data_IF_761420708984
#
_entry.id   IF_761420708984
#
_cell.length_a   1.000
_cell.length_b   1.000
_cell.length_c   1.000
_cell.angle_alpha   90.00
_cell.angle_beta   90.00
_cell.angle_gamma   90.00
#
_symmetry.space_group_name_H-M   'P 1'
#
loop_
_entity.id
_entity.type
_entity.pdbx_description
1 polymer ?
#
# COMPACT_ATOMS: atom_id res chain seq x y z
N UNK A 1 50.85 15.91 28.32
CA UNK A 1 49.40 15.90 28.12
C UNK A 1 48.90 16.91 26.81
N UNK A 2 48.30 16.80 26.25
CA UNK A 2 48.18 17.29 25.13
C UNK A 2 46.67 18.24 25.75
N UNK A 3 46.21 19.13 25.54
CA UNK A 3 45.02 20.37 26.34
C UNK A 3 44.07 19.84 25.42
N UNK A 4 43.46 19.39 26.00
CA UNK A 4 41.55 19.30 25.74
C UNK A 4 41.00 20.63 25.74
N UNK A 5 40.71 20.88 24.47
CA UNK A 5 39.90 21.97 24.14
C UNK A 5 38.45 22.23 25.41
N UNK A 6 38.00 23.22 25.00
CA UNK A 6 37.06 23.18 26.05
C UNK A 6 35.63 22.58 24.97
N UNK A 7 34.49 23.03 25.58
CA UNK A 7 33.40 21.93 24.55
C UNK A 7 33.19 22.56 23.59
N UNK A 8 32.76 24.09 23.63
CA UNK A 8 32.68 25.05 22.49
C UNK A 8 33.72 25.02 21.32
N UNK A 9 35.00 24.87 22.00
CA UNK A 9 35.55 24.51 20.51
C UNK A 9 35.31 23.38 20.14
N UNK A 10 35.47 22.20 20.83
CA UNK A 10 35.15 20.44 20.58
C UNK A 10 33.74 20.92 19.47
N UNK A 11 32.91 21.40 20.13
CA UNK A 11 31.54 21.17 18.89
C UNK A 11 31.42 21.80 17.99
N UNK A 12 32.20 23.30 18.06
CA UNK A 12 32.50 23.81 16.74
C UNK A 12 32.76 23.05 16.05
N UNK A 13 33.91 22.19 16.03
CA UNK A 13 34.59 21.34 15.17
C UNK A 13 34.14 20.43 14.18
N UNK A 14 33.34 19.46 15.60
CA UNK A 14 32.45 18.92 14.79
C UNK A 14 31.71 19.14 13.89
N UNK A 15 30.94 20.08 14.63
CA UNK A 15 29.82 20.62 13.50
C UNK A 15 30.58 20.89 11.86
N UNK A 16 31.36 21.96 12.12
CA UNK A 16 31.92 22.27 10.96
C UNK A 16 32.91 21.24 9.94
N UNK A 17 33.96 20.15 10.55
CA UNK A 17 34.66 19.17 10.47
C UNK A 17 34.19 17.80 9.88
N UNK A 18 33.33 17.39 10.80
CA UNK A 18 33.04 15.98 10.73
C UNK A 18 31.75 15.87 9.60
N UNK A 19 31.54 15.43 8.54
CA UNK A 19 30.57 14.67 7.83
C UNK A 19 29.64 14.28 8.57
N UNK A 20 28.32 15.34 7.79
CA UNK A 20 26.92 15.16 8.28
C UNK A 20 26.45 13.15 8.84
N UNK A 21 26.67 12.40 7.47
CA UNK A 21 26.77 11.10 7.98
C UNK A 21 27.30 10.36 9.04
N UNK A 22 28.49 11.23 9.34
CA UNK A 22 29.26 10.53 10.50
C UNK A 22 28.02 10.94 11.83
N UNK A 23 28.04 12.25 11.38
CA UNK A 23 27.41 12.71 12.55
C UNK A 23 26.17 12.22 13.17
N UNK A 24 25.61 11.79 12.01
CA UNK A 24 23.80 11.45 12.14
C UNK A 24 24.24 10.00 12.81
N UNK A 25 25.56 8.81 12.03
CA UNK A 25 25.58 7.31 12.69
C UNK A 25 25.90 7.77 13.76
N UNK A 26 26.86 8.40 14.50
CA UNK A 26 27.47 8.63 15.85
C UNK A 26 26.21 9.41 17.09
N UNK A 27 25.55 10.27 16.32
CA UNK A 27 24.39 10.53 17.56
C UNK A 27 22.86 9.79 17.76
N UNK A 28 22.48 9.53 16.71
CA UNK A 28 20.91 8.66 16.01
C UNK A 28 21.34 7.50 15.51
N UNK A 29 22.28 7.21 15.56
CA UNK A 29 22.33 5.62 15.18
C UNK A 29 22.53 5.13 13.67
N UNK A 30 22.38 3.57 13.54
CA UNK A 30 22.23 3.39 11.87
C UNK A 30 21.48 3.49 11.67
N UNK A 31 20.26 3.44 12.10
CA UNK A 31 18.80 3.70 11.49
C UNK A 31 18.63 4.74 10.41
N UNK A 32 18.99 6.16 11.58
CA UNK A 32 18.79 7.45 10.86
C UNK A 32 19.98 7.41 9.74
N UNK A 33 20.79 6.80 9.97
CA UNK A 33 22.24 6.93 9.08
C UNK A 33 21.51 6.12 7.75
N UNK A 34 21.06 5.57 7.46
CA UNK A 34 20.12 4.24 6.52
C UNK A 34 19.38 5.16 5.97
N UNK A 35 18.20 5.95 6.71
CA UNK A 35 16.96 6.73 6.94
C UNK A 35 17.58 7.72 5.80
N UNK A 36 19.03 8.71 6.09
CA UNK A 36 19.15 10.13 5.56
C UNK A 36 19.93 10.05 5.10
N UNK A 37 20.96 9.33 5.23
CA UNK A 37 22.24 9.44 4.30
C UNK A 37 23.29 8.18 2.96
N UNK A 38 22.28 7.06 3.25
CA UNK A 38 22.25 5.65 2.00
C UNK A 38 21.48 6.11 0.96
N UNK A 39 22.70 5.65 -0.11
CA UNK A 39 22.06 6.13 -1.52
C UNK A 39 20.97 5.41 -1.37
N UNK A 40 19.94 5.86 -2.38
CA UNK A 40 18.43 4.86 -2.63
C UNK A 40 18.51 4.80 -4.51
N UNK A 41 18.11 4.01 -4.60
CA UNK A 41 18.17 3.57 -6.13
C UNK A 41 16.58 4.08 -6.61
N UNK A 42 16.85 5.37 -7.70
CA UNK A 42 15.74 5.38 -8.15
C UNK A 42 15.11 4.83 -8.94
N UNK A 43 13.98 4.57 -8.97
CA UNK A 43 12.90 3.99 -10.19
C UNK A 43 13.12 4.64 -11.24
N UNK A 44 13.55 4.36 -12.17
CA UNK A 44 13.28 5.02 -13.88
C UNK A 44 11.57 4.45 -14.32
N UNK A 45 10.65 5.64 -13.53
CA UNK A 45 9.13 5.39 -14.30
C UNK A 45 9.43 5.73 -16.06
N UNK A 46 10.18 6.42 -16.41
CA UNK A 46 9.84 6.94 -17.81
C UNK A 46 10.08 5.82 -19.15
N UNK A 47 10.37 4.85 -18.54
CA UNK A 47 10.62 3.50 -19.73
C UNK A 47 9.47 2.64 -19.36
N UNK A 48 9.02 2.84 -17.80
CA UNK A 48 7.93 1.92 -17.49
C UNK A 48 6.66 1.68 -18.44
N UNK A 49 6.45 0.60 -18.47
CA UNK A 49 4.98 0.22 -19.27
C UNK A 49 3.70 0.58 -18.20
N UNK A 50 2.60 0.81 -18.60
CA UNK A 50 1.52 0.83 -17.63
C UNK A 50 1.08 -1.22 -17.60
N UNK A 51 0.76 -1.71 -16.69
CA UNK A 51 0.48 -3.01 -16.24
C UNK A 51 1.74 -4.18 -16.10
N UNK A 52 3.22 -2.99 -15.83
CA UNK A 52 4.24 -3.53 -16.22
C UNK A 52 4.30 -4.06 -14.43
N UNK A 53 4.33 -2.83 -13.40
CA UNK A 53 4.28 -3.14 -12.14
C UNK A 53 2.91 -2.83 -11.73
N UNK A 54 2.23 -3.29 -11.06
CA UNK A 54 1.20 -3.44 -10.01
C UNK A 54 1.89 -3.18 -8.62
N UNK A 55 1.81 -2.09 -7.56
CA UNK A 55 1.85 -2.26 -6.32
C UNK A 55 0.55 -2.48 -5.48
N UNK A 56 0.52 -3.07 -4.72
CA UNK A 56 -0.43 -3.76 -3.50
C UNK A 56 0.05 -3.36 -2.01
N UNK A 57 -0.66 -2.68 -1.40
CA UNK A 57 -0.96 -2.22 0.44
C UNK A 57 -2.33 -2.24 0.66
N UNK A 58 -2.53 -2.38 1.93
CA UNK A 58 -3.81 -2.36 2.83
C UNK A 58 -3.92 -0.84 3.23
N UNK A 59 -4.65 0.22 3.48
CA UNK A 59 -4.92 1.55 4.30
C UNK A 59 -6.04 1.59 5.21
N UNK A 60 -6.35 1.76 6.44
CA UNK A 60 -7.26 1.95 7.30
C UNK A 60 -7.54 3.54 7.06
N UNK A 61 -9.44 3.63 6.70
CA UNK A 61 -9.64 4.59 5.99
C UNK A 61 -10.17 5.49 7.93
N UNK A 62 -9.66 6.91 7.72
CA UNK A 62 -9.64 8.17 8.82
C UNK A 62 -11.46 8.13 8.87
N UNK A 63 -12.22 7.38 8.59
CA UNK A 63 -13.70 7.76 8.83
C UNK A 63 -14.02 6.31 9.76
N UNK A 64 -14.99 6.85 10.79
CA UNK A 64 -16.20 5.76 12.00
C UNK A 64 -17.28 5.53 10.42
N UNK A 65 -17.85 4.27 10.90
CA UNK A 65 -18.25 3.81 9.78
C UNK A 65 -19.68 2.93 10.72
N UNK A 66 -20.46 2.59 9.88
CA UNK A 66 -21.74 1.79 11.35
C UNK A 66 -21.97 0.59 10.31
N UNK A 67 -21.74 -1.00 10.95
CA UNK A 67 -21.72 -2.06 10.30
C UNK A 67 -23.69 -2.11 10.65
N UNK A 68 -23.95 -3.26 10.06
CA UNK A 68 -25.11 -3.84 9.88
C UNK A 68 -25.62 -4.14 11.15
N UNK A 69 -24.47 -4.69 12.00
CA UNK A 69 -24.85 -5.20 13.91
C UNK A 69 -25.04 -3.80 14.25
N UNK A 70 -24.96 -2.74 14.32
CA UNK A 70 -24.79 -1.56 14.99
C UNK A 70 -24.19 -0.58 15.57
N UNK A 71 -22.41 -1.96 15.73
CA UNK A 71 -21.26 -1.39 15.85
C UNK A 71 -20.66 -0.70 14.95
N UNK A 72 -19.92 0.58 15.82
CA UNK A 72 -19.08 1.48 15.16
C UNK A 72 -17.73 1.02 14.56
N UNK A 73 -17.29 1.05 13.39
CA UNK A 73 -15.68 0.54 13.42
C UNK A 73 -14.78 1.32 12.25
N UNK A 74 -13.92 0.89 11.69
CA UNK A 74 -12.92 1.67 10.90
C UNK A 74 -12.81 0.69 9.71
N UNK A 75 -13.41 0.78 8.53
CA UNK A 75 -13.26 0.15 7.01
C UNK A 75 -11.53 -0.10 6.84
N UNK A 76 -10.92 -0.87 6.28
CA UNK A 76 -10.17 -1.07 5.59
C UNK A 76 -10.08 -1.15 3.57
N UNK A 77 -8.93 -0.21 3.50
CA UNK A 77 -9.11 -0.27 1.93
C UNK A 77 -8.06 -1.33 1.45
N UNK A 78 -8.21 -2.21 0.62
CA UNK A 78 -7.11 -3.21 0.15
C UNK A 78 -6.90 -2.76 -1.39
N UNK A 79 -5.84 -1.98 -1.87
CA UNK A 79 -5.79 -1.13 -3.25
C UNK A 79 -4.30 -1.43 -3.97
N UNK A 80 -4.70 -1.92 -5.01
CA UNK A 80 -3.66 -2.09 -6.57
C UNK A 80 -3.55 -1.05 -6.98
N UNK A 81 -2.10 -0.62 -7.75
CA UNK A 81 -2.29 0.50 -8.31
C UNK A 81 -1.11 0.58 -9.04
N UNK A 82 -1.23 0.90 -10.51
CA UNK A 82 -0.08 0.91 -11.29
C UNK A 82 0.65 2.26 -11.16
N UNK A 83 1.94 1.40 -11.10
CA UNK A 83 3.28 1.84 -10.82
C UNK A 83 3.61 3.28 -11.75
N UNK A 84 3.34 3.14 -13.37
CA UNK A 84 3.75 3.82 -13.76
C UNK A 84 2.87 5.27 -14.08
N UNK A 85 1.43 4.82 -14.07
CA UNK A 85 0.31 6.38 -13.83
C UNK A 85 -0.28 6.63 -13.02
N UNK A 86 -0.04 5.93 -11.45
CA UNK A 86 -0.47 5.89 -9.85
C UNK A 86 -1.89 5.80 -10.09
N UNK A 87 -2.89 5.37 -11.09
CA UNK A 87 -4.29 4.63 -11.06
C UNK A 87 -4.32 3.87 -9.76
N UNK A 88 -5.45 3.75 -9.08
CA UNK A 88 -5.89 2.95 -8.43
C UNK A 88 -6.39 1.73 -9.30
N UNK A 89 -5.90 0.44 -10.00
CA UNK A 89 -7.16 -0.46 -10.79
C UNK A 89 -7.46 -1.02 -10.37
N UNK A 90 -7.30 -1.63 -8.73
CA UNK A 90 -8.01 -2.67 -8.10
C UNK A 90 -8.21 -2.04 -6.45
N UNK A 91 -9.60 -2.27 -6.29
CA UNK A 91 -10.10 -1.85 -5.13
C UNK A 91 -11.09 -2.99 -4.36
N UNK A 92 -10.92 -2.77 -2.99
CA UNK A 92 -11.85 -3.63 -2.19
C UNK A 92 -11.90 -2.93 -1.08
N UNK A 93 -12.72 -2.73 -0.42
CA UNK A 93 -13.12 -2.02 0.93
C UNK A 93 -13.83 -3.41 1.64
N UNK A 94 -13.52 -3.23 3.12
CA UNK A 94 -14.03 -4.19 4.05
C UNK A 94 -13.35 -4.24 5.45
N UNK A 95 -14.37 -4.66 6.00
CA UNK A 95 -14.32 -4.62 7.87
C UNK A 95 -12.69 -5.42 8.33
N UNK A 96 -12.36 -6.06 7.46
CA UNK A 96 -11.26 -6.66 8.09
C UNK A 96 -10.09 -6.78 7.12
N UNK A 97 -8.70 -6.69 7.43
CA UNK A 97 -8.16 -7.26 6.42
C UNK A 97 -7.53 -9.06 6.04
N UNK A 98 -7.65 -9.25 5.39
CA UNK A 98 -7.89 -10.84 4.68
C UNK A 98 -7.31 -10.38 3.20
N UNK A 99 -6.57 -12.05 3.09
CA UNK A 99 -5.94 -12.49 1.93
C UNK A 99 -7.72 -12.61 0.83
N UNK A 100 -8.67 -13.19 1.11
CA UNK A 100 -9.82 -12.85 0.15
C UNK A 100 -10.23 -11.32 -0.12
N UNK A 101 -9.73 -10.40 0.52
CA UNK A 101 -10.08 -9.07 -0.11
C UNK A 101 -8.85 -8.69 -1.08
N UNK A 102 -7.67 -9.07 -0.62
CA UNK A 102 -6.83 -9.16 -1.99
C UNK A 102 -7.25 -9.86 -3.01
N UNK A 103 -7.59 -10.42 -2.88
CA UNK A 103 -8.08 -11.63 -4.40
C UNK A 103 -8.98 -11.15 -4.65
N UNK A 104 -10.06 -10.17 -3.60
CA UNK A 104 -11.27 -9.63 -4.74
C UNK A 104 -10.91 -8.51 -5.45
N UNK A 105 -9.75 -7.50 -4.59
CA UNK A 105 -9.30 -6.03 -5.21
C UNK A 105 -8.56 -6.66 -6.48
N UNK A 106 -7.67 -8.20 -6.54
CA UNK A 106 -6.79 -8.11 -7.97
C UNK A 106 -8.06 -8.54 -8.69
N UNK A 107 -8.74 -9.30 -8.41
CA UNK A 107 -10.23 -9.62 -9.52
C UNK A 107 -10.53 -8.44 -10.21
N UNK A 108 -10.96 -7.65 -9.23
CA UNK A 108 -11.39 -6.49 -9.72
C UNK A 108 -10.87 -5.72 -10.76
N UNK A 109 -9.67 -5.58 -10.82
CA UNK A 109 -8.33 -4.96 -11.32
C UNK A 109 -8.06 -5.49 -12.67
N UNK A 110 -8.13 -7.02 -12.34
CA UNK A 110 -7.69 -7.76 -13.99
C UNK A 110 -8.93 -7.97 -14.48
N UNK A 111 -10.67 -7.66 -14.25
CA UNK A 111 -11.19 -7.70 -14.58
C UNK A 111 -11.23 -6.07 -16.11
N UNK A 112 -11.00 -5.33 -15.55
CA UNK A 112 -11.20 -3.42 -15.70
C UNK A 112 -9.92 -3.35 -16.71
N UNK A 113 -8.52 -3.16 -15.98
CA UNK A 113 -7.49 -3.18 -16.80
C UNK A 113 -6.23 -4.02 -17.37
N UNK A 114 -6.62 -5.47 -16.57
CA UNK A 114 -5.92 -6.59 -17.17
C UNK A 114 -4.93 -6.95 -16.43
N UNK A 115 -4.37 -8.38 -16.75
CA UNK A 115 -3.56 -8.78 -16.13
C UNK A 115 -2.12 -8.17 -15.65
N UNK A 116 -1.24 -7.70 -14.45
CA UNK A 116 0.11 -7.21 -14.65
C UNK A 116 0.65 -8.14 -14.99
N UNK A 117 2.34 -7.70 -14.94
CA UNK A 117 3.84 -8.68 -15.58
C UNK A 117 4.39 -9.06 -13.71
N UNK A 118 3.78 -8.03 -13.27
CA UNK A 118 4.96 -7.81 -11.75
C UNK A 118 3.62 -7.27 -10.77
N UNK A 119 3.81 -7.79 -9.94
CA UNK A 119 3.24 -7.57 -8.56
C UNK A 119 4.40 -7.20 -7.78
N UNK A 120 4.16 -5.67 -6.62
CA UNK A 120 5.12 -5.36 -5.49
C UNK A 120 4.35 -5.50 -4.20
N UNK A 121 4.52 -6.19 -3.31
CA UNK A 121 4.10 -6.16 -2.26
C UNK A 121 4.75 -5.74 -1.19
N UNK A 122 4.02 -5.96 0.37
CA UNK A 122 4.95 -6.02 1.70
C UNK A 122 5.03 -7.42 1.92
N UNK A 123 5.74 -7.93 3.21
CA UNK A 123 5.77 -8.98 3.73
C UNK A 123 4.15 -9.40 4.51
N UNK A 124 3.41 -8.95 4.55
CA UNK A 124 1.77 -8.77 5.32
C UNK A 124 1.76 -10.45 4.60
N UNK A 125 0.67 -10.84 5.99
CA UNK A 125 0.56 -12.37 5.24
C UNK A 125 -0.77 -12.64 4.58
N UNK A 126 -1.41 -11.10 4.33
CA UNK A 126 -2.48 -11.39 3.59
C UNK A 126 -2.15 -11.72 1.77
N UNK A 127 -0.77 -11.23 1.55
CA UNK A 127 -0.21 -11.54 0.06
C UNK A 127 0.52 -13.02 -0.05
N UNK A 128 1.06 -12.92 1.16
CA UNK A 128 2.55 -14.48 1.81
C UNK A 128 1.37 -15.35 1.77
N UNK A 129 -0.04 -15.60 1.56
CA UNK A 129 -0.63 -16.52 1.95
C UNK A 129 -0.58 -17.35 0.82
N UNK A 130 -0.96 -19.04 0.85
CA UNK A 130 -0.62 -19.95 0.19
C UNK A 130 -1.36 -19.83 -1.22
N UNK A 131 -2.91 -19.00 -1.18
CA UNK A 131 -3.33 -19.31 -2.27
C UNK A 131 -3.05 -18.08 -3.17
N UNK A 132 -2.72 -16.85 -2.54
CA UNK A 132 -2.51 -15.36 -3.38
C UNK A 132 -1.12 -15.59 -3.98
N UNK A 133 0.45 -15.81 -2.96
CA UNK A 133 1.53 -15.00 -3.44
C UNK A 133 2.02 -16.32 -3.15
N UNK A 134 1.96 -17.64 -2.25
CA UNK A 134 2.16 -19.00 -2.30
C UNK A 134 3.62 -19.25 -1.46
N UNK A 135 4.39 -18.36 -0.83
CA UNK A 135 5.16 -18.17 -0.08
C UNK A 135 5.54 -18.69 1.47
N UNK A 136 4.09 -18.97 1.64
CA UNK A 136 3.51 -19.08 2.62
C UNK A 136 3.97 -18.58 4.27
N UNK A 137 3.60 -18.14 5.26
CA UNK A 137 4.17 -18.27 6.23
C UNK A 137 4.13 -20.09 6.63
N UNK A 138 5.66 -20.12 7.46
CA UNK A 138 5.74 -21.34 7.90
C UNK A 138 4.95 -21.62 8.98
N UNK A 139 3.72 -21.95 8.97
CA UNK A 139 3.30 -22.65 10.58
C UNK A 139 4.32 -23.31 10.83
N UNK A 140 4.28 -22.44 12.53
CA UNK A 140 5.24 -23.28 13.41
C UNK A 140 4.77 -25.02 13.18
N UNK A 141 5.94 -26.09 12.95
CA UNK A 141 5.39 -27.46 12.64
C UNK A 141 4.28 -27.67 14.33
N UNK A 142 3.57 -27.81 14.67
CA UNK A 142 3.30 -28.13 16.34
C UNK A 142 3.65 -29.22 16.04
N UNK A 143 4.45 -29.53 16.95
CA UNK A 143 5.32 -30.93 17.17
C UNK A 143 4.43 -32.58 17.31
N UNK A 144 2.89 -32.61 16.93
CA UNK A 144 2.22 -33.56 17.31
C UNK A 144 1.41 -33.87 15.86
N UNK A 145 1.87 -33.43 14.68
CA UNK A 145 1.66 -33.67 13.67
C UNK A 145 2.22 -35.02 12.92
N UNK A 146 1.48 -36.33 13.97
CA UNK A 146 1.46 -37.31 13.64
C UNK A 146 1.33 -37.76 11.96
N UNK A 147 2.47 -38.40 10.97
CA UNK A 147 2.43 -38.96 9.68
C UNK A 147 1.77 -39.98 9.87
N UNK A 148 0.18 -39.56 9.44
CA UNK A 148 -0.45 -41.01 9.46
C UNK A 148 -0.28 -40.79 7.31
N UNK A 149 0.26 -41.89 6.81
CA UNK A 149 0.28 -42.02 5.23
C UNK A 149 -1.10 -42.20 4.40
N UNK A 150 -1.42 -40.59 4.52
CA UNK A 150 -2.94 -40.67 3.50
C UNK A 150 -2.41 -40.43 2.09
N UNK A 151 -2.43 -41.47 1.65
CA UNK A 151 -1.95 -41.34 0.28
C UNK A 151 -2.87 -40.90 -0.77
N UNK A 152 -3.73 -39.65 -0.33
CA UNK A 152 -4.53 -38.98 -1.16
C UNK A 152 -3.76 -37.82 -1.02
N UNK A 153 -2.68 -37.35 -2.55
CA UNK A 153 -2.57 -36.15 -3.20
C UNK A 153 -3.48 -35.14 -3.26
N UNK A 154 -4.04 -34.45 -2.29
CA UNK A 154 -4.63 -33.80 -2.52
C UNK A 154 -4.44 -32.45 -3.33
N UNK A 155 -5.48 -32.60 -4.34
CA UNK A 155 -4.82 -31.33 -5.56
C UNK A 155 -4.55 -30.23 -4.76
N UNK A 156 -3.77 -29.47 -4.70
CA UNK A 156 -3.64 -28.27 -4.17
C UNK A 156 -3.61 -27.27 -5.04
N UNK A 157 -3.78 -26.60 -5.88
CA UNK A 157 -3.74 -25.78 -6.86
C UNK A 157 -2.90 -24.93 -6.40
N UNK A 158 -2.23 -24.21 -7.53
CA UNK A 158 -1.11 -23.18 -7.58
C UNK A 158 -1.64 -21.97 -7.07
N UNK A 159 -1.22 -21.48 -6.52
CA UNK A 159 -1.26 -19.85 -5.63
C UNK A 159 -1.96 -18.83 -7.08
N UNK A 160 -2.68 -17.84 -6.83
CA UNK A 160 -3.09 -17.77 -7.88
C UNK A 160 -2.73 -16.34 -9.08
N UNK A 161 -1.33 -15.69 -8.07
CA UNK A 161 -0.52 -15.01 -8.75
C UNK A 161 0.02 -16.04 -9.95
N UNK A 162 1.09 -16.99 -9.32
CA UNK A 162 1.57 -18.24 -10.27
C UNK A 162 0.56 -18.30 -11.39
N UNK A 163 -0.95 -18.65 -11.46
CA UNK A 163 -1.43 -19.22 -12.34
C UNK A 163 -1.55 -18.19 -13.45
N UNK A 164 -1.73 -16.72 -12.80
CA UNK A 164 -2.18 -15.80 -13.41
C UNK A 164 -0.31 -15.43 -14.62
N UNK A 165 0.55 -15.92 -14.18
CA UNK A 165 1.92 -15.24 -15.11
C UNK A 165 2.23 -14.13 -14.09
N UNK A 166 1.86 -14.30 -12.91
CA UNK A 166 2.02 -12.77 -12.67
C UNK A 166 3.24 -12.93 -11.49
N UNK A 167 4.74 -12.35 -11.85
CA UNK A 167 5.90 -11.91 -10.64
C UNK A 167 5.35 -11.25 -9.11
N UNK A 168 5.73 -11.98 -8.84
CA UNK A 168 5.58 -11.61 -7.37
C UNK A 168 7.12 -10.69 -6.43
N UNK A 169 6.82 -9.34 -6.48
CA UNK A 169 7.92 -8.90 -5.22
C UNK A 169 8.18 -8.48 -4.42
N UNK A 170 8.71 -9.27 -2.92
CA UNK A 170 8.14 -8.28 -1.92
C UNK A 170 9.00 -7.13 -1.51
N UNK A 171 8.63 -6.22 -1.17
CA UNK A 171 9.31 -4.97 -0.56
C UNK A 171 10.61 -6.04 0.90
N UNK A 172 11.74 -5.04 0.10
CA UNK A 172 12.96 -5.09 1.53
C UNK A 172 12.55 -4.73 2.68
N UNK A 173 12.65 -5.64 3.77
CA UNK A 173 12.18 -5.09 5.47
C UNK A 173 13.10 -4.37 5.53
N UNK A 174 12.15 -3.33 6.44
CA UNK A 174 12.52 -1.83 6.99
C UNK A 174 13.00 -0.45 5.73
N UNK A 175 12.56 -0.70 4.45
CA UNK A 175 12.85 -0.06 2.98
C UNK A 175 11.59 0.64 2.62
N UNK A 176 10.74 1.18 3.59
CA UNK A 176 10.16 2.03 3.71
C UNK A 176 9.53 3.01 2.50
N UNK A 177 10.62 3.65 1.94
CA UNK A 177 10.88 4.61 0.94
C UNK A 177 10.27 4.20 -0.64
N UNK A 178 10.32 2.11 -0.47
CA UNK A 178 10.15 2.05 -1.79
C UNK A 178 8.49 2.04 -2.31
N UNK A 179 7.84 2.40 -1.62
CA UNK A 179 6.10 2.23 -2.01
C UNK A 179 5.66 3.58 -1.91
N UNK A 180 5.68 3.86 -3.56
CA UNK A 180 4.78 5.16 -3.70
C UNK A 180 2.98 5.19 -3.43
N UNK A 181 2.71 4.07 -3.20
CA UNK A 181 1.03 3.90 -2.76
C UNK A 181 0.62 4.34 -1.31
N UNK A 182 1.79 4.62 -0.07
CA UNK A 182 0.90 5.11 0.71
C UNK A 182 1.22 6.52 0.65
N UNK A 183 1.99 7.42 -0.46
CA UNK A 183 1.65 8.41 -0.89
C UNK A 183 0.41 9.12 -1.21
N UNK A 184 -0.15 7.85 -2.23
CA UNK A 184 -1.33 7.70 -2.63
C UNK A 184 -2.86 7.60 -1.44
N UNK A 185 -2.36 6.81 -0.58
CA UNK A 185 -3.18 6.75 0.73
C UNK A 185 -3.67 8.16 1.39
N UNK A 186 -2.35 9.11 1.45
CA UNK A 186 -2.71 10.60 1.62
C UNK A 186 -3.25 11.51 1.49
N UNK A 187 -3.65 11.21 -0.53
CA UNK A 187 -4.49 11.35 -1.25
C UNK A 187 -5.66 11.03 -0.85
N UNK A 188 -5.98 9.79 -0.53
CA UNK A 188 -7.08 9.36 -0.44
C UNK A 188 -7.59 9.51 0.92
N UNK A 189 -6.80 9.99 2.17
CA UNK A 189 -7.42 10.43 3.33
C UNK A 189 -7.97 11.83 3.03
N UNK A 190 -6.97 12.71 2.36
CA UNK A 190 -6.93 14.40 2.32
C UNK A 190 -8.49 14.45 1.02
N UNK A 191 -8.66 13.43 -0.09
CA UNK A 191 -9.60 13.46 -0.99
C UNK A 191 -11.25 13.21 -1.18
N UNK A 192 -10.47 12.01 0.06
CA UNK A 192 -12.03 11.17 0.34
C UNK A 192 -12.22 11.24 1.73
N UNK A 193 -11.66 10.51 2.73
CA UNK A 193 -11.78 10.50 3.90
C UNK A 193 -12.22 11.60 4.46
N UNK A 194 -11.94 13.21 4.56
CA UNK A 194 -12.14 14.34 4.76
C UNK A 194 -13.73 14.58 4.21
N UNK A 195 -14.32 14.10 3.21
CA UNK A 195 -15.89 14.21 2.45
C UNK A 195 -16.75 14.07 3.39
N UNK A 196 -16.46 13.47 4.37
CA UNK A 196 -17.45 12.49 5.55
C UNK A 196 -17.29 12.98 7.01
N UNK A 197 -18.70 13.33 7.67
CA UNK A 197 -18.72 13.75 8.58
C UNK A 197 -17.95 13.15 9.96
N UNK A 198 -17.89 12.01 9.86
CA UNK A 198 -17.48 10.86 10.82
C UNK A 198 -15.95 10.59 10.80
N UNK A 199 -15.15 11.49 9.82
CA UNK A 199 -13.54 11.85 10.03
C UNK A 199 -13.34 11.80 11.19
N UNK A 200 -12.37 11.02 11.33
CA UNK A 200 -11.67 10.89 13.20
C UNK A 200 -10.17 11.16 12.59
N UNK A 201 -9.39 11.54 11.64
CA UNK A 201 -7.97 11.68 11.71
C UNK A 201 -7.38 10.51 11.63
N UNK A 202 -5.77 10.95 11.94
CA UNK A 202 -5.04 9.74 11.48
C UNK A 202 -4.27 9.72 12.77
N UNK A 203 -4.38 11.20 13.30
CA UNK A 203 -3.68 11.28 14.74
C UNK A 203 -4.65 12.07 16.03
N UNK A 204 -4.34 12.42 17.14
CA UNK A 204 -5.12 12.46 18.22
C UNK A 204 -5.55 13.99 17.81
N UNK A 205 -4.69 14.69 17.22
CA UNK A 205 -4.57 16.29 16.87
C UNK A 205 -5.66 16.66 15.83
N UNK A 206 -5.42 16.16 15.03
CA UNK A 206 -6.21 16.17 13.60
C UNK A 206 -7.92 15.24 13.75
N UNK A 207 -8.17 14.52 15.18
CA UNK A 207 -9.77 14.23 15.65
C UNK A 207 -10.80 15.51 15.80
N UNK A 208 -11.83 16.05 14.70
CA UNK A 208 -12.63 16.61 14.85
C UNK A 208 -12.98 16.76 16.37
N UNK A 209 -13.50 17.89 17.24
CA UNK A 209 -14.51 18.10 18.41
C UNK A 209 -15.96 17.26 18.32
N UNK A 210 -16.46 17.54 16.74
CA UNK A 210 -17.67 17.41 17.16
C UNK A 210 -17.76 15.71 16.84
N UNK A 211 -17.04 15.03 16.46
CA UNK A 211 -16.94 13.65 16.03
C UNK A 211 -17.97 12.87 17.54
N UNK A 212 -17.35 13.38 18.35
CA UNK A 212 -18.21 12.61 19.90
C UNK A 212 -19.36 13.22 19.73
N UNK A 213 -20.26 14.19 19.31
CA UNK A 213 -21.41 14.29 19.26
C UNK A 213 -22.36 13.71 18.28
N UNK A 214 -21.38 12.83 16.95
CA UNK A 214 -21.98 12.33 16.27
C UNK A 214 -22.30 11.41 16.17
N UNK A 215 -21.05 10.39 17.11
CA UNK A 215 -21.02 9.05 17.33
C UNK A 215 -22.10 8.61 18.73
N UNK A 216 -22.49 9.63 19.75
CA UNK A 216 -23.68 9.70 20.50
C UNK A 216 -24.88 10.02 19.81
N UNK A 217 -25.00 11.02 18.57
CA UNK A 217 -26.29 11.11 18.03
C UNK A 217 -26.81 9.95 17.08
N UNK A 218 -25.89 9.03 16.98
CA UNK A 218 -25.77 8.03 16.23
C UNK A 218 -25.94 7.92 14.28
N UNK A 219 -25.49 9.29 14.08
CA UNK A 219 -25.49 10.09 12.75
C UNK A 219 -23.69 9.92 12.10
N UNK A 220 -23.97 7.93 11.73
CA UNK A 220 -22.47 7.66 11.38
C UNK A 220 -23.08 6.68 9.52
N UNK A 221 -22.20 7.12 9.35
CA UNK A 221 -22.46 6.31 7.67
C UNK A 221 -22.28 4.70 8.05
N UNK A 222 -23.19 4.36 6.86
CA UNK A 222 -23.32 3.04 6.87
C UNK A 222 -22.55 2.70 5.70
N UNK A 223 -21.81 1.08 6.58
CA UNK A 223 -20.56 0.54 5.89
C UNK A 223 -20.93 0.90 3.96
N UNK A 224 -22.36 -0.06 3.95
CA UNK A 224 -22.84 0.11 2.49
C UNK A 224 -22.25 1.49 1.59
N UNK A 225 -23.22 2.57 2.29
CA UNK A 225 -23.09 3.35 1.51
C UNK A 225 -21.47 4.19 1.75
N UNK A 226 -21.17 3.92 2.38
CA UNK A 226 -19.57 4.56 2.77
C UNK A 226 -18.31 3.81 1.37
N UNK A 227 -18.44 2.62 1.34
CA UNK A 227 -17.72 1.52 0.13
C UNK A 227 -18.29 1.74 -1.01
N UNK A 228 -19.65 2.25 -1.25
CA UNK A 228 -20.26 2.96 -2.48
C UNK A 228 -19.54 4.01 -3.10
N UNK A 229 -20.05 4.89 -1.89
CA UNK A 229 -19.67 6.41 -2.51
C UNK A 229 -17.62 6.26 -2.71
N UNK A 230 -16.88 5.55 -1.78
CA UNK A 230 -15.32 5.47 -1.74
C UNK A 230 -15.26 5.06 -3.41
N UNK A 231 -15.88 3.51 -3.45
CA UNK A 231 -15.59 2.96 -4.77
C UNK A 231 -15.66 4.31 -6.46
N UNK A 232 -17.11 4.79 -6.04
CA UNK A 232 -17.02 6.02 -6.96
C UNK A 232 -16.04 7.27 -6.79
N UNK A 233 -15.69 7.67 -5.79
CA UNK A 233 -14.03 8.64 -5.69
C UNK A 233 -13.01 8.24 -6.30
N UNK A 234 -12.58 6.47 -5.70
CA UNK A 234 -11.33 6.18 -6.39
C UNK A 234 -11.77 6.10 -8.27
N UNK A 235 -12.83 6.10 -8.79
CA UNK A 235 -12.58 5.47 -9.93
C UNK A 235 -12.81 7.30 -10.97
N UNK A 236 -13.86 8.29 -10.36
CA UNK A 236 -13.37 9.09 -11.00
C UNK A 236 -12.63 10.27 -10.34
N UNK A 237 -12.34 10.63 -9.16
CA UNK A 237 -11.88 11.74 -8.78
C UNK A 237 -10.41 11.46 -8.61
N UNK A 238 -9.65 9.94 -8.05
CA UNK A 238 -8.57 9.98 -8.08
C UNK A 238 -8.10 9.43 -9.22
N UNK A 239 -8.37 8.43 -9.91
CA UNK A 239 -8.13 8.27 -11.36
C UNK A 239 -7.89 9.43 -12.43
N UNK A 240 -8.97 9.74 -12.58
CA UNK A 240 -9.26 11.10 -13.25
C UNK A 240 -8.58 12.10 -12.99
N UNK A 241 -8.08 12.26 -11.93
CA UNK A 241 -6.95 13.52 -11.58
C UNK A 241 -5.67 13.68 -12.10
N UNK A 242 -5.11 14.93 -12.05
CA UNK A 242 -3.84 15.12 -12.94
C UNK A 242 -2.99 14.52 -12.12
N UNK A 243 -2.19 14.02 -13.20
CA UNK A 243 -0.92 13.11 -13.04
C UNK A 243 0.17 13.96 -12.33
N UNK A 244 0.83 13.91 -11.23
CA UNK A 244 1.91 14.35 -10.49
C UNK A 244 2.73 13.40 -10.10
N UNK A 245 2.81 12.63 -10.81
CA UNK A 245 4.11 11.23 -11.19
C UNK A 245 5.21 12.22 -11.44
N UNK A 246 6.46 11.31 -11.25
CA UNK A 246 7.81 11.53 -11.85
C UNK A 246 8.09 12.30 -13.32
N UNK A 247 7.43 11.16 -13.41
CA UNK A 247 7.80 11.28 -15.58
C UNK A 247 7.21 12.62 -16.07
N UNK A 248 8.10 14.05 -16.06
CA UNK A 248 7.53 14.90 -16.77
C UNK A 248 6.80 15.29 -17.18
N UNK A 249 6.92 14.94 -18.90
CA UNK A 249 6.29 14.73 -19.90
C UNK A 249 4.81 14.55 -20.18
N UNK A 250 4.64 13.65 -18.68
CA UNK A 250 2.73 13.88 -19.02
C UNK A 250 2.10 14.43 -17.68
N UNK A 251 2.63 15.07 -17.29
CA UNK A 251 2.21 16.46 -16.56
C UNK A 251 1.04 17.40 -17.97
N UNK A 252 0.42 17.41 -17.10
CA UNK A 252 -1.51 18.32 -17.85
C UNK A 252 -2.13 16.84 -18.35
N UNK A 253 -1.81 15.61 -18.26
CA UNK A 253 -2.67 14.45 -18.29
C UNK A 253 -2.87 14.06 -17.10
N UNK A 254 -4.15 13.46 -17.58
CA UNK A 254 -5.05 12.52 -15.97
C UNK A 254 -4.42 11.16 -16.07
N UNK A 255 -4.44 10.68 -14.56
CA UNK A 255 -3.60 9.45 -14.55
C UNK A 255 -3.81 8.43 -15.63
N UNK A 256 -5.18 8.60 -16.05
CA UNK A 256 -5.99 7.41 -16.12
C UNK A 256 -5.55 7.72 -18.07
N UNK A 257 -5.39 8.85 -18.67
CA UNK A 257 -5.03 9.00 -19.74
C UNK A 257 -3.43 8.81 -20.10
N UNK A 258 -2.11 8.92 -19.20
CA UNK A 258 -1.10 8.40 -18.79
C UNK A 258 -1.17 6.96 -18.92
N UNK A 259 -2.52 6.28 -18.08
CA UNK A 259 -2.28 4.56 -17.82
C UNK A 259 -2.38 4.00 -19.42
N UNK A 260 -3.22 5.14 -20.21
CA UNK A 260 -3.68 4.37 -21.97
C UNK A 260 -3.24 4.55 -22.91
N UNK A 261 -1.75 5.94 -22.65
CA UNK A 261 -1.02 6.15 -23.45
C UNK A 261 0.40 5.29 -23.44
N UNK A 262 0.89 4.70 -21.89
CA UNK A 262 1.29 3.69 -22.08
C UNK A 262 1.65 2.46 -21.71
N UNK A 263 0.18 2.03 -22.18
CA UNK A 263 -0.20 0.44 -22.36
C UNK A 263 0.62 -0.08 -23.25
N UNK A 264 1.19 -1.12 -23.89
CA UNK A 264 1.57 -1.40 -24.81
C UNK A 264 0.81 -2.89 -25.00
N UNK A 265 0.59 -3.51 -23.87
CA UNK A 265 -0.82 -4.65 -24.25
C UNK A 265 -1.45 -4.53 -23.12
N UNK A 266 -2.27 -5.27 -23.51
CA UNK A 266 -3.65 -5.91 -22.19
C UNK A 266 -3.55 -7.32 -22.23
N UNK A 267 -3.19 -7.90 -21.49
CA UNK A 267 -3.43 -9.13 -20.81
C UNK A 267 -4.71 -9.56 -20.16
N UNK A 268 -5.20 -10.55 -21.00
CA UNK A 268 -6.78 -10.61 -20.64
C UNK A 268 -6.72 -12.23 -20.07
N UNK A 269 -7.46 -12.35 -18.67
CA UNK A 269 -7.68 -13.65 -17.77
C UNK A 269 -8.71 -14.93 -18.63
N UNK A 270 -8.32 -15.64 -18.93
CA UNK A 270 -9.40 -16.31 -19.29
C UNK A 270 -10.87 -17.15 -18.07
N UNK A 271 -11.98 -16.92 -18.63
CA UNK A 271 -12.57 -17.26 -17.41
C UNK A 271 -12.81 -18.30 -16.04
N UNK A 272 -11.66 -19.13 -16.81
CA UNK A 272 -11.39 -20.22 -15.50
C UNK A 272 -10.65 -19.79 -14.50
N UNK A 273 -9.52 -18.35 -14.76
CA UNK A 273 -8.88 -18.01 -13.85
C UNK A 273 -9.68 -16.90 -12.98
N UNK A 274 -10.63 -16.57 -12.99
CA UNK A 274 -11.11 -15.55 -12.37
C UNK A 274 -12.12 -16.19 -11.21
#
# INVERSE_FOLDING_TARGET
ALPVPDYTTFYRHVMADVPEPVKVMGREGPKAFYDRCSHYIRREYENMQSNEYWIADTHTFDVVTKGDGGGTHRLYLTAFMDARSGIFVGCHVADTNSSQNVLTALRRGILRYGIPDNIYVDNGREYLNKDVGGTGHRTRKTKNEWQGWDDTEKFVPPPVFTRLGIKMTNAIVRNARAKTIERRFCDVKNQISRLFDTFCGGTVVEKPEQLKHLLKGGEVVLDSDFTASVQTLLDGLMNESEYNGPVQRDHGKTKLQVWRDNLSRKRIAAPADL
#
